data_IF_366016617920
#
_entry.id   IF_366016617920
#
_cell.length_a   1.000
_cell.length_b   1.000
_cell.length_c   1.000
_cell.angle_alpha   90.00
_cell.angle_beta   90.00
_cell.angle_gamma   90.00
#
_symmetry.space_group_name_H-M   'P 1'
#
loop_
_entity.id
_entity.type
_entity.pdbx_description
1 polymer ?
#
# COMPACT_ATOMS: atom_id res chain seq x y z
N UNK A 1 10.73 -10.90 -18.45
CA UNK A 1 12.36 -11.28 -17.56
C UNK A 1 12.20 -9.78 -17.56
N UNK A 2 11.63 -9.00 -16.84
CA UNK A 2 12.48 -7.63 -16.78
C UNK A 2 13.30 -7.54 -15.10
N UNK A 3 14.67 -7.43 -15.08
CA UNK A 3 15.44 -7.14 -14.34
C UNK A 3 15.41 -5.80 -14.14
N UNK A 4 14.44 -5.41 -13.31
CA UNK A 4 14.57 -4.07 -12.67
C UNK A 4 15.25 -4.12 -11.51
N UNK A 5 15.89 -3.29 -11.20
CA UNK A 5 17.19 -2.77 -10.35
C UNK A 5 17.38 -3.37 -8.90
N UNK A 6 18.04 -4.17 -9.47
CA UNK A 6 18.75 -5.13 -7.67
C UNK A 6 18.86 -4.17 -6.82
N UNK A 7 18.44 -2.72 -5.94
CA UNK A 7 18.98 -2.22 -4.95
C UNK A 7 18.90 -2.58 -3.44
N UNK A 8 19.62 -2.61 -2.82
CA UNK A 8 19.33 -2.20 -1.17
C UNK A 8 18.31 -1.57 -0.64
N UNK A 9 17.56 -0.52 -1.36
CA UNK A 9 16.73 0.45 -0.86
C UNK A 9 15.55 -0.57 -0.91
N UNK A 10 15.49 -1.10 -2.01
CA UNK A 10 13.91 -1.32 -2.34
C UNK A 10 13.01 -2.25 -1.82
N UNK A 11 14.47 -3.26 -0.83
CA UNK A 11 13.54 -4.28 0.24
C UNK A 11 13.42 -3.36 1.24
N UNK A 12 13.55 -2.74 1.52
CA UNK A 12 13.84 -1.57 3.10
C UNK A 12 12.35 -0.63 2.99
N UNK A 13 12.36 -0.18 1.62
CA UNK A 13 11.21 0.32 1.25
C UNK A 13 9.56 -0.71 0.92
N UNK A 14 9.89 -1.49 0.41
CA UNK A 14 8.66 -2.79 0.49
C UNK A 14 8.32 -2.92 2.00
N UNK A 15 9.33 -3.14 2.51
CA UNK A 15 8.84 -3.49 3.72
C UNK A 15 8.16 -2.26 4.76
N UNK A 16 8.88 -1.07 4.62
CA UNK A 16 7.75 0.14 5.24
C UNK A 16 6.66 0.09 4.65
N UNK A 17 6.52 -0.02 3.31
CA UNK A 17 4.78 0.15 2.42
C UNK A 17 4.42 -1.05 3.25
N UNK A 18 4.49 -2.39 3.22
CA UNK A 18 4.07 -3.55 3.84
C UNK A 18 3.63 -2.86 5.39
N UNK A 19 4.56 -2.41 6.26
CA UNK A 19 3.56 -2.55 7.65
C UNK A 19 2.88 -0.87 7.99
N UNK A 20 3.20 -0.40 7.06
CA UNK A 20 1.70 1.01 6.72
C UNK A 20 0.78 0.23 6.37
N UNK A 21 0.75 0.08 4.87
CA UNK A 21 -0.57 -0.71 4.90
C UNK A 21 -0.95 -2.15 5.36
N UNK A 22 -0.29 -3.19 6.43
CA UNK A 22 -0.62 -4.02 7.39
C UNK A 22 -1.64 -3.42 8.80
N UNK A 23 -0.57 -2.12 8.98
CA UNK A 23 -1.26 -1.15 10.09
C UNK A 23 -2.62 -0.65 9.70
N UNK A 24 -2.62 -0.12 8.54
CA UNK A 24 -4.05 0.64 7.88
C UNK A 24 -4.99 -0.72 7.46
N UNK A 25 -4.56 -1.55 7.03
CA UNK A 25 -5.78 -2.73 6.69
C UNK A 25 -6.18 -3.02 8.20
N UNK A 26 -5.40 -3.30 9.72
CA UNK A 26 -5.62 -3.67 10.66
C UNK A 26 -6.72 -2.68 11.26
N UNK A 27 -6.40 -1.26 11.44
CA UNK A 27 -7.08 -0.27 11.59
C UNK A 27 -8.66 -0.02 11.33
N UNK A 28 -8.67 -0.41 9.82
CA UNK A 28 -10.04 -0.93 9.13
C UNK A 28 -10.38 -1.71 8.81
N UNK A 29 -10.15 -2.91 9.78
CA UNK A 29 -10.94 -4.91 9.78
C UNK A 29 -10.54 -4.50 8.41
N UNK A 30 -10.22 -4.80 7.06
CA UNK A 30 -9.84 -5.12 5.87
C UNK A 30 -9.42 -6.93 6.29
N UNK A 31 -10.59 -7.17 5.37
CA UNK A 31 -10.05 -8.73 5.08
C UNK A 31 -8.30 -9.04 4.39
N UNK A 32 -7.88 -10.38 4.58
CA UNK A 32 -6.62 -10.41 3.83
C UNK A 32 -6.73 -10.29 2.20
N UNK A 33 -8.13 -10.31 1.56
CA UNK A 33 -8.02 -10.16 0.08
C UNK A 33 -8.17 -8.64 -0.01
N UNK A 34 -8.74 -7.93 0.67
CA UNK A 34 -9.25 -6.58 0.23
C UNK A 34 -7.75 -5.91 1.01
N UNK A 35 -6.81 -5.99 1.85
CA UNK A 35 -5.76 -5.46 2.16
C UNK A 35 -4.89 -6.22 1.16
N UNK A 36 -4.36 -6.81 0.38
CA UNK A 36 -3.67 -7.27 -1.11
C UNK A 36 -4.26 -6.30 -2.12
N UNK A 37 -5.31 -5.92 -2.24
CA UNK A 37 -6.41 -5.58 -3.37
C UNK A 37 -5.49 -4.04 -2.85
N UNK A 38 -5.59 -3.23 -1.76
CA UNK A 38 -5.30 -2.45 -1.37
C UNK A 38 -4.10 -2.31 -1.72
N UNK A 39 -3.11 -2.97 -1.48
CA UNK A 39 -1.59 -2.39 -1.09
C UNK A 39 -0.77 -2.37 -3.23
N UNK A 40 -1.74 -3.66 -3.37
CA UNK A 40 -1.07 -4.13 -5.47
C UNK A 40 -1.50 -2.99 -5.99
N UNK A 41 -3.17 -1.84 -5.44
CA UNK A 41 -3.36 -0.97 -5.88
C UNK A 41 -2.41 0.18 -5.59
N UNK A 42 -1.69 0.49 -4.52
CA UNK A 42 -1.01 1.56 -3.77
C UNK A 42 0.76 1.35 -4.58
N UNK A 43 0.86 0.31 -4.57
CA UNK A 43 2.26 0.21 -5.00
C UNK A 43 2.36 0.35 -6.47
N UNK A 44 1.81 -0.67 -7.13
CA UNK A 44 1.92 -0.97 -8.82
C UNK A 44 0.51 -0.04 -9.51
N UNK A 45 -0.29 0.70 -8.68
CA UNK A 45 -1.26 1.07 -9.62
C UNK A 45 -2.17 1.20 -10.33
N UNK A 46 -2.05 -0.35 -9.96
CA UNK A 46 -3.32 -1.75 -11.45
C UNK A 46 -4.41 -0.91 -11.50
N UNK A 47 -4.59 -1.47 -12.48
CA UNK A 47 -6.61 -1.37 -13.23
C UNK A 47 -6.77 -2.12 -12.50
N UNK A 48 -8.42 -2.19 -12.18
CA UNK A 48 -9.05 -3.30 -12.03
C UNK A 48 -8.86 -4.74 -13.48
N UNK A 49 -8.32 -4.59 -14.31
CA UNK A 49 -7.80 -5.98 -15.16
C UNK A 49 -6.91 -6.21 -14.31
N UNK A 50 -5.67 -5.85 -14.62
CA UNK A 50 -4.54 -6.09 -13.89
C UNK A 50 -4.52 -6.78 -12.33
N UNK A 51 -5.24 -6.30 -11.41
CA UNK A 51 -5.52 -6.20 -10.06
C UNK A 51 -6.48 -8.17 -10.63
N UNK A 52 -7.47 -8.33 -11.10
CA UNK A 52 -8.02 -9.49 -11.55
C UNK A 52 -7.18 -10.34 -12.09
N UNK A 53 -5.84 -10.21 -12.87
CA UNK A 53 -5.28 -10.93 -13.41
C UNK A 53 -4.19 -11.56 -12.51
N UNK A 54 -3.93 -10.34 -11.66
CA UNK A 54 -2.77 -10.65 -10.96
C UNK A 54 -3.19 -11.51 -9.19
N UNK A 55 -4.90 -11.27 -9.12
CA UNK A 55 -5.53 -11.70 -8.07
C UNK A 55 -5.84 -13.46 -8.84
N UNK A 56 -5.89 -14.09 -9.88
CA UNK A 56 -7.04 -14.85 -10.49
C UNK A 56 -8.55 -14.91 -10.17
N UNK A 57 -8.77 -13.81 -9.93
CA UNK A 57 -10.08 -13.68 -10.04
C UNK A 57 -10.84 -12.81 -10.91
N UNK A 58 -12.47 -12.74 -11.21
CA UNK A 58 -12.80 -11.58 -11.95
C UNK A 58 -13.01 -10.25 -11.50
N UNK A 59 -13.12 -9.62 -12.68
CA UNK A 59 -13.18 -8.05 -12.64
C UNK A 59 -14.25 -7.55 -11.66
N UNK A 60 -15.32 -7.99 -11.54
CA UNK A 60 -16.44 -8.33 -11.30
C UNK A 60 -16.31 -8.09 -9.60
N UNK A 61 -15.62 -9.34 -9.47
CA UNK A 61 -14.64 -9.66 -7.48
C UNK A 61 -13.97 -8.24 -7.34
N UNK A 62 -12.91 -7.88 -8.41
CA UNK A 62 -12.24 -7.10 -7.42
C UNK A 62 -12.63 -5.73 -7.33
N UNK A 63 -14.45 -5.08 -8.14
CA UNK A 63 -14.84 -4.07 -8.06
C UNK A 63 -15.88 -4.80 -6.97
N UNK A 64 -16.09 -5.71 -6.31
CA UNK A 64 -16.58 -6.14 -5.27
C UNK A 64 -15.84 -5.98 -3.77
N UNK A 65 -14.51 -6.25 -3.58
CA UNK A 65 -13.31 -6.07 -2.64
C UNK A 65 -13.55 -4.74 -2.44
N UNK A 66 -13.19 -3.62 -3.78
CA UNK A 66 -13.44 -2.16 -3.72
C UNK A 66 -14.81 -1.81 -3.15
N UNK A 67 -15.38 -1.99 -3.35
CA UNK A 67 -16.97 -1.54 -3.02
C UNK A 67 -16.85 -2.19 -1.52
N UNK A 68 -16.36 -3.09 -0.85
CA UNK A 68 -16.33 -3.33 0.27
C UNK A 68 -15.35 -2.60 1.19
N UNK A 69 -14.37 -2.13 0.69
CA UNK A 69 -13.57 -1.48 1.29
C UNK A 69 -13.56 0.03 1.21
N UNK A 70 -14.55 0.50 0.52
CA UNK A 70 -14.79 1.74 0.36
C UNK A 70 -16.21 1.83 1.65
N UNK A 71 -17.11 0.74 1.65
CA UNK A 71 -17.80 0.67 2.83
C UNK A 71 -16.87 0.85 4.00
N UNK A 72 -16.53 0.22 4.27
CA UNK A 72 -15.74 -0.19 5.72
C UNK A 72 -14.92 1.23 6.23
N UNK A 73 -14.06 2.21 5.08
CA UNK A 73 -13.50 2.92 5.24
C UNK A 73 -14.94 4.31 5.19
N UNK A 74 -16.08 3.91 5.09
CA UNK A 74 -16.85 5.20 4.66
C UNK A 74 -17.02 6.32 3.37
N UNK A 75 -16.17 5.99 2.51
CA UNK A 75 -15.63 6.30 1.37
C UNK A 75 -16.51 6.18 0.35
N UNK A 76 -16.62 6.66 -1.08
CA UNK A 76 -17.06 6.62 -2.01
C UNK A 76 -16.74 6.74 -3.51
N UNK A 77 -15.69 6.74 -3.17
CA UNK A 77 -14.01 7.07 -4.41
C UNK A 77 -13.15 6.52 -4.36
N UNK A 78 -12.60 5.72 -5.27
CA UNK A 78 -11.17 4.80 -5.23
C UNK A 78 -10.28 5.74 -4.94
N UNK A 79 -10.29 6.83 -5.48
CA UNK A 79 -9.78 8.57 -5.62
C UNK A 79 -9.32 8.91 -4.07
N UNK A 80 -10.35 8.91 -3.20
CA UNK A 80 -10.26 8.70 -1.47
C UNK A 80 -9.45 7.51 -1.06
N UNK A 81 -9.41 6.55 -1.61
CA UNK A 81 -9.01 5.16 -0.95
C UNK A 81 -7.63 6.02 -1.43
N UNK A 82 -7.06 5.98 -2.66
CA UNK A 82 -5.70 6.50 -2.50
C UNK A 82 -5.10 7.69 -2.14
N UNK A 83 -5.62 8.37 -1.83
CA UNK A 83 -5.36 9.77 -0.97
C UNK A 83 -5.56 9.28 0.50
N UNK A 84 -6.12 8.10 1.22
CA UNK A 84 -5.93 7.83 2.61
C UNK A 84 -4.89 6.88 2.81
N UNK A 85 -4.74 6.36 1.40
CA UNK A 85 -3.50 5.08 1.42
C UNK A 85 -2.17 6.24 1.35
N UNK A 86 -2.39 6.91 0.58
CA UNK A 86 -0.80 7.73 0.93
C UNK A 86 -1.05 8.42 2.08
N UNK A 87 -2.00 9.07 2.77
CA UNK A 87 -1.84 9.82 3.86
C UNK A 87 -1.29 8.78 4.75
N UNK A 88 -2.04 7.38 4.84
CA UNK A 88 -1.34 7.08 5.97
C UNK A 88 0.29 6.76 5.90
N UNK A 89 0.68 5.92 4.79
CA UNK A 89 2.07 6.21 4.37
C UNK A 89 3.00 7.85 4.82
N UNK A 90 2.93 8.96 4.19
CA UNK A 90 3.06 9.34 4.69
C UNK A 90 2.90 10.43 6.43
N UNK A 91 1.95 9.94 6.94
CA UNK A 91 1.80 10.21 8.42
C UNK A 91 2.72 9.46 9.35
N UNK A 92 2.59 7.81 8.95
CA UNK A 92 3.07 7.17 9.69
C UNK A 92 4.94 7.16 9.44
N UNK A 93 5.23 7.55 8.06
CA UNK A 93 6.28 7.45 7.55
C UNK A 93 7.05 8.94 7.95
N UNK A 94 6.34 10.10 7.88
CA UNK A 94 7.52 11.01 8.63
C UNK A 94 8.38 11.02 9.89
N UNK A 95 7.48 9.86 11.01
CA UNK A 95 8.81 9.59 11.61
C UNK A 95 9.83 8.25 11.30
N UNK A 96 9.79 7.99 10.39
CA UNK A 96 11.03 7.10 9.81
C UNK A 96 11.98 7.61 9.11
N UNK A 97 11.16 8.40 8.11
CA UNK A 97 12.35 8.79 7.17
C UNK A 97 13.33 10.24 8.51
N UNK A 98 12.60 11.17 9.28
CA UNK A 98 13.59 11.65 10.20
C UNK A 98 14.32 10.96 11.11
N UNK A 99 13.81 9.67 11.90
CA UNK A 99 14.65 9.14 12.79
C UNK A 99 15.90 8.15 11.80
N UNK A 100 15.71 7.90 10.39
CA UNK A 100 16.85 7.68 9.77
C UNK A 100 17.92 8.50 9.04
N UNK A 101 17.32 9.61 8.73
CA UNK A 101 18.30 10.59 9.11
C UNK A 101 18.86 11.31 9.58
N UNK A 102 18.63 11.34 11.21
CA UNK A 102 19.20 11.18 12.28
C UNK A 102 19.76 10.38 12.65
N UNK A 103 19.92 9.07 11.88
CA UNK A 103 21.00 7.95 12.24
C UNK A 103 22.20 7.93 11.35
N UNK A 104 21.44 8.18 10.45
CA UNK A 104 22.76 8.42 8.96
C UNK A 104 23.76 9.63 9.59
N UNK A 105 22.95 10.85 9.84
CA UNK A 105 24.10 12.14 10.37
C UNK A 105 24.74 11.26 11.26
N UNK A 106 24.54 10.42 12.53
CA UNK A 106 25.31 10.61 13.74
C UNK A 106 25.94 9.29 13.44
N UNK A 107 26.24 8.60 11.91
CA UNK A 107 27.38 7.76 11.41
C UNK A 107 28.19 7.88 10.57
N UNK A 108 28.27 9.43 10.10
CA UNK A 108 28.77 9.81 9.08
C UNK A 108 29.47 11.56 9.62
N UNK A 109 29.29 11.63 11.47
CA UNK A 109 29.96 12.53 11.84
C UNK A 109 31.10 11.66 12.90
#
# INVERSE_FOLDING_TARGET
MLEIVSTKYEGKYLDYVRQTMLSFAERNHLTRRESEIAVLLMIYGYSNQELADHCSISVKTVKNHLDNIMKKLGIHSTRKLYSMLLQAFCCEGGMVMAEQARRYERMSG
#
